data_IF_527878789849
#
_entry.id   IF_527878789849
#
_cell.length_a   1.000
_cell.length_b   1.000
_cell.length_c   1.000
_cell.angle_alpha   90.00
_cell.angle_beta   90.00
_cell.angle_gamma   90.00
#
_symmetry.space_group_name_H-M   'P 1'
#
loop_
_entity.id
_entity.type
_entity.pdbx_description
1 polymer ?
#
# COMPACT_ATOMS: atom_id res chain seq x y z
N UNK A 1 12.86 -12.40 6.78
CA UNK A 1 13.20 -10.89 8.06
C UNK A 1 12.01 -10.15 7.94
N UNK A 2 10.97 -10.92 8.40
CA UNK A 2 9.43 -10.72 8.95
C UNK A 2 8.77 -8.91 8.89
N UNK A 3 7.92 -9.41 8.55
CA UNK A 3 6.75 -8.82 8.16
C UNK A 3 6.24 -7.52 7.92
N UNK A 4 5.45 -7.25 7.38
CA UNK A 4 4.73 -5.72 6.97
C UNK A 4 3.61 -5.63 8.00
N UNK A 5 3.36 -4.37 8.89
CA UNK A 5 2.37 -4.19 9.18
C UNK A 5 0.66 -3.29 8.80
N UNK A 6 0.07 -4.03 8.63
CA UNK A 6 -1.46 -3.82 7.78
C UNK A 6 -1.91 -2.92 8.89
N UNK A 7 -2.20 -1.73 8.55
CA UNK A 7 -3.14 -0.64 9.22
C UNK A 7 -4.45 -1.22 9.13
N UNK A 8 -5.30 -0.68 10.10
CA UNK A 8 -6.78 -1.28 10.04
C UNK A 8 -7.81 0.11 9.12
N UNK A 9 -7.26 -0.39 7.71
CA UNK A 9 -8.45 0.70 6.74
C UNK A 9 -9.43 -0.42 6.81
N UNK A 10 -10.96 -0.52 7.51
CA UNK A 10 -12.06 -1.09 7.65
C UNK A 10 -12.87 -0.50 6.51
N UNK A 11 -12.89 -1.45 5.29
CA UNK A 11 -13.91 -1.48 4.80
C UNK A 11 -13.16 -2.60 2.97
N UNK A 12 -12.14 -3.13 3.34
CA UNK A 12 -11.57 -4.32 2.66
C UNK A 12 -12.19 -5.57 3.06
N UNK A 13 -13.51 -5.64 2.57
CA UNK A 13 -14.08 -6.88 2.75
C UNK A 13 -13.31 -7.53 1.79
N UNK A 14 -12.69 -8.93 2.05
CA UNK A 14 -11.91 -10.09 1.45
C UNK A 14 -11.25 -10.07 0.32
N UNK A 15 -9.85 -9.98 0.31
CA UNK A 15 -9.23 -10.80 -0.46
C UNK A 15 -8.84 -9.79 -1.72
N UNK A 16 -7.88 -8.43 -1.45
CA UNK A 16 -7.01 -8.07 -2.49
C UNK A 16 -5.65 -8.15 -2.62
N UNK A 17 -4.54 -8.32 -1.18
CA UNK A 17 -3.67 -8.20 -0.89
C UNK A 17 -3.33 -9.63 -0.96
N UNK A 18 -3.80 -11.00 -1.80
CA UNK A 18 -3.21 -11.94 -1.98
C UNK A 18 -2.92 -12.52 -3.17
N UNK A 19 -3.15 -11.50 -4.62
CA UNK A 19 -2.75 -11.87 -5.56
C UNK A 19 -1.48 -11.07 -5.10
N UNK A 20 -0.34 -11.88 -4.76
CA UNK A 20 0.30 -13.50 -5.57
C UNK A 20 1.14 -13.52 -4.57
N UNK A 21 0.28 -15.21 -3.65
CA UNK A 21 1.47 -15.91 -2.68
C UNK A 21 2.84 -16.08 -3.23
N UNK A 22 3.38 -16.10 -4.36
CA UNK A 22 4.29 -15.99 -4.70
C UNK A 22 5.30 -14.82 -5.10
N UNK A 23 5.05 -13.72 -4.45
CA UNK A 23 6.15 -12.89 -4.35
C UNK A 23 6.01 -11.94 -3.35
N UNK A 24 5.42 -12.06 -2.26
CA UNK A 24 5.56 -11.26 -1.03
C UNK A 24 6.19 -12.13 0.17
N UNK A 25 6.57 -11.52 1.21
CA UNK A 25 7.18 -12.28 2.38
C UNK A 25 6.30 -12.64 3.26
N UNK A 26 7.07 -13.46 4.17
CA UNK A 26 5.92 -14.25 5.22
C UNK A 26 4.84 -13.51 5.33
N UNK A 27 3.39 -14.50 5.73
CA UNK A 27 2.75 -13.80 5.90
C UNK A 27 1.86 -14.51 7.08
N UNK A 28 1.54 -13.31 7.65
CA UNK A 28 0.63 -14.19 9.27
C UNK A 28 -1.00 -13.70 9.00
N UNK A 29 -1.88 -14.74 8.94
CA UNK A 29 -3.33 -14.27 8.77
C UNK A 29 -3.86 -14.48 10.29
N UNK A 30 -4.52 -13.60 11.46
CA UNK A 30 -4.97 -13.83 12.27
C UNK A 30 -6.44 -13.80 11.84
N UNK A 31 -6.95 -15.52 12.54
CA UNK A 31 -8.06 -15.66 12.53
C UNK A 31 -9.20 -15.38 13.71
N UNK A 32 -10.43 -15.04 13.72
CA UNK A 32 -11.35 -14.48 14.46
C UNK A 32 -11.01 -15.69 16.23
N UNK A 33 -10.80 -16.71 15.64
CA UNK A 33 -10.38 -17.81 16.46
C UNK A 33 -9.28 -17.76 17.16
N UNK A 34 -8.11 -16.90 17.13
CA UNK A 34 -7.25 -16.82 17.30
C UNK A 34 -5.66 -17.55 16.62
N UNK A 35 -6.28 -18.25 15.66
CA UNK A 35 -4.94 -18.97 15.08
C UNK A 35 -4.19 -18.13 14.17
N UNK A 36 -3.36 -17.95 14.12
CA UNK A 36 -2.05 -17.71 13.29
C UNK A 36 -1.67 -18.35 12.00
N UNK A 37 -2.34 -18.64 10.96
CA UNK A 37 -2.06 -19.04 9.88
C UNK A 37 -0.57 -18.48 8.91
N UNK A 38 0.91 -18.69 9.20
CA UNK A 38 1.77 -18.52 8.83
C UNK A 38 2.10 -19.15 7.11
N UNK A 39 1.47 -18.06 6.33
CA UNK A 39 2.03 -18.13 5.08
C UNK A 39 3.47 -18.25 4.48
N UNK A 40 4.13 -19.39 3.92
CA UNK A 40 5.69 -19.26 3.71
C UNK A 40 6.14 -18.28 2.43
N UNK A 41 6.96 -17.88 2.60
CA UNK A 41 7.52 -16.70 1.70
C UNK A 41 7.30 -17.44 0.34
N UNK A 42 6.95 -16.39 -0.66
CA UNK A 42 7.33 -16.87 -2.06
C UNK A 42 8.44 -16.52 -2.75
N UNK A 43 8.46 -16.81 -4.19
CA UNK A 43 10.29 -17.21 -4.70
C UNK A 43 10.48 -15.36 -4.80
N UNK A 44 9.75 -14.10 -4.68
CA UNK A 44 9.74 -13.05 -5.04
C UNK A 44 10.07 -12.98 -6.86
N UNK A 45 10.13 -11.76 -7.45
CA UNK A 45 9.97 -11.36 -8.49
C UNK A 45 11.58 -10.80 -8.60
N UNK A 46 12.52 -11.14 -9.43
CA UNK A 46 13.93 -10.77 -9.35
C UNK A 46 13.51 -9.47 -10.53
N UNK A 47 14.94 -8.25 -9.63
CA UNK A 47 14.49 -7.41 -10.54
C UNK A 47 13.55 -6.47 -10.84
N UNK A 48 13.02 -6.27 -9.45
CA UNK A 48 11.14 -5.55 -9.12
C UNK A 48 11.50 -5.08 -8.31
N UNK A 49 11.11 -3.56 -8.07
CA UNK A 49 11.10 -3.13 -6.94
C UNK A 49 9.85 -2.93 -6.73
N UNK A 50 9.15 -2.63 -7.42
CA UNK A 50 7.57 -2.26 -6.85
C UNK A 50 6.79 -2.66 -8.28
N UNK A 51 5.55 -3.96 -7.55
CA UNK A 51 4.43 -4.03 -8.20
C UNK A 51 3.08 -3.77 -8.28
N UNK A 52 3.05 -2.80 -9.81
CA UNK A 52 1.51 -2.27 -9.92
C UNK A 52 0.24 -3.47 -10.92
N UNK A 53 -0.47 -3.34 -9.54
CA UNK A 53 -1.75 -4.00 -10.07
C UNK A 53 -2.85 -3.43 -11.04
N UNK A 54 -2.69 -3.13 -12.25
CA UNK A 54 -3.59 -2.32 -12.63
C UNK A 54 -5.00 -2.79 -12.89
N UNK A 55 -6.25 -2.36 -12.39
CA UNK A 55 -7.51 -3.09 -12.43
C UNK A 55 -9.07 -2.21 -12.48
N UNK A 56 -9.92 -3.08 -13.19
CA UNK A 56 -11.12 -2.01 -13.68
C UNK A 56 -11.45 -1.68 -11.94
N UNK A 57 -11.72 -0.37 -11.97
CA UNK A 57 -13.07 0.63 -10.54
C UNK A 57 -14.00 -0.26 -10.63
N UNK A 58 -14.64 -0.86 -9.51
CA UNK A 58 -15.87 -0.87 -8.70
C UNK A 58 -17.06 0.16 -9.22
N UNK A 59 -18.13 -0.19 -9.19
CA UNK A 59 -19.27 0.91 -9.33
C UNK A 59 -18.99 2.16 -8.13
N UNK A 60 -19.00 1.31 -7.38
CA UNK A 60 -19.10 2.56 -5.84
C UNK A 60 -18.05 3.28 -5.77
N UNK A 61 -16.58 2.92 -6.48
CA UNK A 61 -15.38 3.27 -6.21
C UNK A 61 -16.07 4.62 -7.38
N UNK A 62 -16.10 4.26 -8.62
CA UNK A 62 -16.59 5.04 -10.18
C UNK A 62 -17.74 5.98 -9.61
N UNK A 63 -18.43 5.90 -8.86
CA UNK A 63 -19.27 7.01 -8.39
C UNK A 63 -18.66 8.48 -7.90
N UNK A 64 -17.51 8.02 -7.64
CA UNK A 64 -17.51 9.40 -6.90
C UNK A 64 -15.47 9.46 -7.34
N UNK A 65 -15.18 8.89 -7.76
CA UNK A 65 -14.00 9.24 -8.42
C UNK A 65 -13.68 8.71 -9.62
N UNK A 66 -12.53 8.91 -10.77
CA UNK A 66 -12.17 8.96 -11.87
C UNK A 66 -10.97 7.55 -12.09
N UNK A 67 -10.00 7.86 -10.87
CA UNK A 67 -9.03 6.65 -10.71
C UNK A 67 -8.78 6.48 -9.34
N UNK A 68 -8.11 5.69 -9.01
CA UNK A 68 -8.20 5.57 -7.00
C UNK A 68 -6.80 4.33 -7.16
N UNK A 69 -5.92 5.31 -6.16
CA UNK A 69 -4.36 3.88 -5.51
C UNK A 69 -4.64 3.63 -3.97
N UNK A 70 -4.46 2.38 -4.10
CA UNK A 70 -4.38 1.34 -2.89
C UNK A 70 -2.94 0.92 -2.60
N UNK A 71 -2.48 1.39 -1.48
CA UNK A 71 -1.12 0.60 -1.13
C UNK A 71 -1.64 -1.13 -0.57
N UNK A 72 -0.97 -1.98 -0.92
CA UNK A 72 -0.89 -3.37 -0.46
C UNK A 72 0.41 -3.97 0.03
N UNK A 73 1.25 -3.33 -0.09
CA UNK A 73 2.37 -3.76 0.43
C UNK A 73 3.41 -2.86 0.69
N UNK A 74 3.93 -2.65 2.02
CA UNK A 74 5.05 -2.06 2.18
C UNK A 74 6.29 -3.00 3.00
N UNK A 75 7.47 -3.05 2.32
CA UNK A 75 8.70 -3.41 3.27
C UNK A 75 8.99 -3.02 4.47
N UNK A 76 8.67 -4.63 5.64
CA UNK A 76 9.48 -3.80 6.75
C UNK A 76 10.36 -3.12 6.70
N UNK A 77 11.71 -3.70 6.70
CA UNK A 77 13.02 -2.80 6.84
C UNK A 77 13.16 -1.48 6.52
N UNK A 78 12.73 -1.20 4.87
CA UNK A 78 13.31 0.41 4.71
C UNK A 78 12.14 1.05 4.39
N UNK A 79 10.31 0.53 4.48
CA UNK A 79 9.42 1.37 4.82
C UNK A 79 9.00 1.69 3.17
N UNK A 80 9.48 1.12 2.27
CA UNK A 80 9.27 1.20 0.73
C UNK A 80 7.91 0.85 0.29
N UNK A 81 7.02 1.51 -0.09
CA UNK A 81 6.24 1.19 -0.84
C UNK A 81 6.73 -0.20 -2.28
N UNK A 82 6.26 -1.37 -2.36
CA UNK A 82 6.27 -2.83 -2.67
C UNK A 82 5.40 -3.65 -3.43
N UNK A 83 3.91 -2.91 -3.41
CA UNK A 83 3.08 -3.49 -3.76
C UNK A 83 1.71 -2.47 -3.87
N UNK A 84 1.02 -2.21 -5.10
CA UNK A 84 -0.19 -1.43 -5.18
C UNK A 84 -1.24 -1.29 -6.06
N UNK A 85 -2.59 -1.29 -5.73
CA UNK A 85 -3.32 -1.59 -7.00
C UNK A 85 -3.36 0.39 -7.26
N UNK A 86 -4.21 0.29 -8.79
CA UNK A 86 -4.80 1.09 -9.41
C UNK A 86 -5.85 0.70 -9.99
N UNK A 87 -6.86 1.11 -9.73
CA UNK A 87 -8.31 0.88 -10.00
C UNK A 87 -8.21 2.28 -11.10
N UNK A 88 -8.49 1.83 -11.91
CA UNK A 88 -9.16 2.90 -13.45
C UNK A 88 -10.68 3.08 -13.55
N UNK A 89 -11.44 3.48 -13.65
CA UNK A 89 -12.54 3.88 -13.93
C UNK A 89 -13.12 3.80 -15.55
N UNK A 90 -14.27 3.94 -16.26
CA UNK A 90 -14.63 3.58 -17.34
C UNK A 90 -14.42 4.70 -18.02
N UNK A 91 -14.85 5.90 -17.11
CA UNK A 91 -15.13 7.52 -17.68
C UNK A 91 -14.05 8.24 -17.76
N UNK A 92 -12.72 7.91 -17.21
CA UNK A 92 -11.23 8.40 -17.53
C UNK A 92 -11.34 8.31 -19.30
N UNK A 93 -11.76 7.00 -19.98
CA UNK A 93 -11.28 7.18 -21.10
C UNK A 93 -12.53 8.38 -22.17
N UNK A 94 -13.20 9.00 -21.19
CA UNK A 94 -13.92 9.93 -22.05
C UNK A 94 -13.47 11.45 -21.93
N UNK A 95 -12.41 11.74 -21.64
CA UNK A 95 -11.08 12.79 -21.21
C UNK A 95 -10.21 12.89 -22.48
N UNK A 96 -9.47 14.02 -22.62
CA UNK A 96 -8.50 13.90 -23.29
C UNK A 96 -7.21 12.82 -22.98
N UNK A 97 -6.62 12.33 -24.13
CA UNK A 97 -5.30 11.47 -23.63
C UNK A 97 -4.32 12.01 -23.25
N UNK A 98 -4.03 13.58 -22.62
CA UNK A 98 -3.20 14.43 -21.87
C UNK A 98 -3.79 14.23 -20.21
N UNK A 99 -4.91 14.30 -20.37
CA UNK A 99 -5.40 14.28 -18.97
C UNK A 99 -5.70 13.02 -18.44
N UNK A 100 -5.98 11.85 -19.15
CA UNK A 100 -5.55 10.47 -19.07
C UNK A 100 -4.22 9.73 -18.33
N UNK A 101 -3.45 10.74 -18.95
CA UNK A 101 -1.93 10.59 -19.07
C UNK A 101 -1.39 11.33 -17.57
N UNK A 102 -1.60 12.72 -16.99
CA UNK A 102 -1.89 13.07 -15.87
C UNK A 102 -2.19 12.28 -14.41
N UNK A 103 -3.45 11.96 -14.52
CA UNK A 103 -4.45 10.71 -13.76
C UNK A 103 -3.49 9.40 -13.66
N UNK A 104 -3.01 9.05 -14.59
CA UNK A 104 -2.19 7.65 -14.31
C UNK A 104 -0.82 7.83 -13.89
N UNK A 105 -0.32 9.48 -14.06
CA UNK A 105 1.04 9.53 -13.61
C UNK A 105 0.86 10.25 -11.98
N UNK A 106 -0.49 10.57 -11.74
CA UNK A 106 -1.01 11.37 -10.35
C UNK A 106 -1.04 9.63 -9.58
N UNK A 107 -1.93 8.70 -9.74
CA UNK A 107 -2.06 7.41 -9.25
C UNK A 107 -0.72 6.66 -9.20
N UNK A 108 0.74 6.42 -9.83
CA UNK A 108 1.33 6.05 -10.14
C UNK A 108 2.62 6.87 -9.34
N UNK A 109 2.54 7.94 -8.84
CA UNK A 109 2.94 9.16 -7.85
C UNK A 109 2.97 8.59 -6.56
N UNK A 110 1.53 8.25 -6.15
CA UNK A 110 0.75 7.92 -4.84
C UNK A 110 1.21 6.35 -4.29
N UNK A 111 1.49 5.33 -5.41
CA UNK A 111 1.51 3.75 -5.37
C UNK A 111 3.43 3.90 -4.80
N UNK A 112 4.27 5.20 -5.11
CA UNK A 112 5.27 5.45 -5.44
C UNK A 112 5.49 6.07 -3.85
N UNK A 113 4.66 6.23 -2.90
CA UNK A 113 5.18 6.86 -1.60
C UNK A 113 4.74 8.00 -1.59
N UNK A 114 4.36 8.80 -2.59
CA UNK A 114 3.38 10.29 -2.93
C UNK A 114 2.46 9.98 -1.67
N UNK A 115 2.54 10.26 -0.64
CA UNK A 115 1.04 10.19 0.05
C UNK A 115 1.00 10.32 1.43
N UNK A 116 0.08 11.04 2.20
CA UNK A 116 0.12 11.76 3.31
C UNK A 116 0.60 10.51 4.40
N UNK A 117 -0.29 9.09 3.97
CA UNK A 117 -0.12 7.67 4.69
C UNK A 117 1.68 7.03 4.83
N UNK A 118 1.83 7.94 3.78
CA UNK A 118 3.14 6.99 3.76
C UNK A 118 4.71 8.20 3.71
N UNK A 119 4.16 9.46 4.18
CA UNK A 119 5.46 10.50 4.33
C UNK A 119 5.71 10.22 5.81
N UNK A 120 4.90 9.79 7.19
CA UNK A 120 6.05 9.72 8.19
C UNK A 120 6.93 7.96 7.95
N UNK A 121 6.82 7.66 6.78
CA UNK A 121 7.77 6.44 6.50
C UNK A 121 9.24 6.59 6.29
N UNK A 122 8.58 7.97 5.13
CA UNK A 122 10.13 8.21 4.98
C UNK A 122 11.60 8.26 5.24
N UNK A 123 12.49 8.12 4.75
CA UNK A 123 14.01 7.95 4.99
C UNK A 123 14.78 8.97 4.52
N UNK A 124 15.64 9.15 5.36
CA UNK A 124 16.91 10.07 4.58
C UNK A 124 17.67 9.26 3.77
N UNK A 125 18.71 10.08 2.64
CA UNK A 125 19.70 9.41 2.11
C UNK A 125 20.58 8.39 2.85
N UNK A 126 20.58 8.46 3.86
CA UNK A 126 21.11 7.20 4.92
C UNK A 126 20.58 6.15 5.27
N UNK A 127 19.11 5.90 5.35
CA UNK A 127 18.41 5.02 5.17
C UNK A 127 17.41 5.74 6.45
N UNK A 128 18.26 6.59 7.57
CA UNK A 128 17.72 6.60 8.67
C UNK A 128 16.04 7.05 8.52
N UNK A 129 15.38 6.65 9.74
CA UNK A 129 13.67 7.07 9.31
C UNK A 129 13.86 8.72 9.52
N UNK A 130 12.94 9.71 8.85
CA UNK A 130 13.08 10.55 8.84
C UNK A 130 12.46 11.22 10.13
N UNK A 131 11.07 10.37 10.38
CA UNK A 131 10.48 10.54 11.62
C UNK A 131 10.82 9.39 13.05
N UNK A 132 10.55 9.93 13.82
CA UNK A 132 11.32 8.81 15.32
C UNK A 132 10.06 7.67 14.94
N UNK A 133 10.73 6.64 15.16
CA UNK A 133 10.38 5.36 15.53
C UNK A 133 9.82 4.73 16.75
N UNK A 134 8.84 4.53 16.92
CA UNK A 134 8.56 3.84 18.19
C UNK A 134 9.41 2.67 18.77
N UNK A 135 10.09 2.74 19.81
CA UNK A 135 11.15 1.50 20.10
C UNK A 135 10.53 0.22 20.13
N UNK A 136 9.22 -0.06 20.41
CA UNK A 136 8.46 -1.46 20.17
C UNK A 136 8.13 -1.88 19.37
N UNK A 137 7.11 -0.76 19.33
CA UNK A 137 6.36 -1.15 17.54
C UNK A 137 7.10 -0.75 15.99
N UNK A 138 8.34 -0.05 16.24
CA UNK A 138 9.25 0.47 14.99
C UNK A 138 8.08 1.21 13.97
N UNK A 139 7.19 1.87 14.70
CA UNK A 139 6.41 2.52 13.88
C UNK A 139 6.62 4.26 13.97
N UNK A 140 6.09 4.87 12.76
CA UNK A 140 6.41 6.34 13.05
C UNK A 140 5.44 6.73 14.61
N UNK A 141 7.00 7.59 15.53
CA UNK A 141 6.10 8.45 16.64
C UNK A 141 5.60 9.58 16.38
N UNK A 142 4.23 9.60 15.67
CA UNK A 142 3.52 10.80 15.24
C UNK A 142 2.75 10.88 16.39
N UNK A 143 2.18 9.76 17.36
CA UNK A 143 0.52 9.56 18.04
C UNK A 143 -0.38 9.01 16.91
N UNK A 144 -1.78 8.82 17.48
CA UNK A 144 -2.65 8.28 16.90
C UNK A 144 -3.73 9.66 16.92
N UNK A 145 -4.58 9.84 15.65
CA UNK A 145 -6.06 10.26 15.57
C UNK A 145 -7.02 9.25 15.43
N UNK A 146 -7.40 8.72 16.42
CA UNK A 146 -8.55 7.74 16.14
C UNK A 146 -7.69 6.34 15.84
N UNK A 147 -7.97 5.76 14.66
CA UNK A 147 -7.12 4.51 14.44
C UNK A 147 -6.32 4.96 13.47
N UNK A 148 -5.57 6.02 13.25
CA UNK A 148 -4.90 6.46 12.09
C UNK A 148 -3.80 7.06 12.21
N UNK A 149 -2.16 7.43 11.72
CA UNK A 149 -1.22 7.62 12.68
C UNK A 149 -1.55 9.41 12.64
N UNK A 150 -1.35 10.20 13.62
CA UNK A 150 -0.99 11.72 12.68
C UNK A 150 -0.13 12.03 12.17
N UNK A 151 -1.41 12.98 11.15
CA UNK A 151 -0.54 13.49 9.50
C UNK A 151 0.18 14.68 9.82
N UNK A 152 1.40 15.06 10.04
CA UNK A 152 1.50 17.05 10.39
C UNK A 152 1.65 17.48 9.16
#
# INVERSE_FOLDING_TARGET
KDLAIAHPFKELEKLNCIAEKASLDECRICTDEGSRVTIPKGAGLPNVDTLLYIVKGKDSLCNVTIAAQELCAQEHTEDRPVAAFISICPNLFKYPRRFQTDVMVHEVCHALGVSIYLYPYLRKEDGTPQTARDPETNLPNLGMFGKDLYYS
#
